data_IF_424433815601
#
_entry.id   IF_424433815601
#
_cell.length_a   1.000
_cell.length_b   1.000
_cell.length_c   1.000
_cell.angle_alpha   90.00
_cell.angle_beta   90.00
_cell.angle_gamma   90.00
#
_symmetry.space_group_name_H-M   'P 1'
#
loop_
_entity.id
_entity.type
_entity.pdbx_description
1 polymer ?
#
# COMPACT_ATOMS: atom_id res chain seq x y z
N UNK A 1 -10.52 17.92 -7.50
CA UNK A 1 -10.02 17.83 -8.93
C UNK A 1 -11.16 16.24 -9.06
N UNK A 2 -11.92 16.54 -10.27
CA UNK A 2 -12.55 15.27 -10.32
C UNK A 2 -11.84 14.35 -11.06
N UNK A 3 -11.82 13.09 -11.02
CA UNK A 3 -11.85 11.84 -11.83
C UNK A 3 -12.05 12.44 -13.24
N UNK A 4 -10.98 12.22 -14.35
CA UNK A 4 -11.17 12.74 -15.87
C UNK A 4 -11.99 11.40 -16.43
N UNK A 5 -12.40 10.42 -16.03
CA UNK A 5 -13.56 9.41 -16.16
C UNK A 5 -14.32 9.02 -14.77
N UNK A 6 -15.43 9.95 -14.67
CA UNK A 6 -16.53 9.52 -13.34
C UNK A 6 -16.82 8.47 -14.19
N UNK A 7 -17.38 7.93 -15.43
CA UNK A 7 -18.10 6.64 -14.88
C UNK A 7 -17.39 5.39 -15.86
N UNK A 8 -17.42 4.42 -14.74
CA UNK A 8 -16.54 2.71 -15.50
C UNK A 8 -17.00 1.66 -14.37
N UNK A 9 -17.07 0.83 -14.81
CA UNK A 9 -16.63 -0.24 -14.06
C UNK A 9 -15.64 -0.11 -12.73
N UNK A 10 -15.86 -0.22 -11.87
CA UNK A 10 -15.01 -0.16 -10.64
C UNK A 10 -14.49 -2.07 -10.47
N UNK A 11 -12.87 -1.94 -10.73
CA UNK A 11 -11.90 -2.99 -10.55
C UNK A 11 -11.07 -3.48 -9.46
N UNK A 12 -11.14 -4.44 -9.09
CA UNK A 12 -9.95 -4.50 -8.12
C UNK A 12 -8.91 -5.35 -8.66
N UNK A 13 -7.46 -4.88 -8.69
CA UNK A 13 -6.52 -5.20 -9.49
C UNK A 13 -5.56 -5.29 -9.04
N UNK A 14 -5.05 -6.97 -8.86
CA UNK A 14 -3.45 -7.48 -8.38
C UNK A 14 -2.39 -7.01 -9.57
N UNK A 15 -1.44 -6.30 -10.06
CA UNK A 15 -0.20 -6.19 -10.76
C UNK A 15 0.96 -6.45 -9.63
N UNK A 16 1.76 -6.79 -11.31
CA UNK A 16 3.34 -6.89 -10.83
C UNK A 16 3.83 -5.38 -10.78
N UNK A 17 4.91 -5.33 -9.94
CA UNK A 17 5.48 -3.91 -10.51
C UNK A 17 5.75 -3.22 -11.62
N UNK A 18 5.72 -4.03 -12.96
CA UNK A 18 6.13 -4.07 -14.57
C UNK A 18 4.68 -3.09 -14.92
N UNK A 19 3.64 -3.05 -14.02
CA UNK A 19 2.20 -2.97 -14.63
C UNK A 19 1.78 -4.57 -15.48
N UNK A 20 2.08 -5.68 -15.65
CA UNK A 20 1.77 -6.62 -15.80
C UNK A 20 0.51 -7.00 -14.60
N UNK A 21 -1.02 -7.11 -15.08
CA UNK A 21 -2.03 -7.66 -14.40
C UNK A 21 -1.83 -8.89 -14.26
N UNK A 22 -1.88 -9.42 -12.87
CA UNK A 22 -1.59 -11.02 -12.80
C UNK A 22 -3.35 -11.45 -12.37
N UNK A 23 -3.66 -10.80 -11.61
CA UNK A 23 -5.36 -11.13 -11.52
C UNK A 23 -6.65 -9.43 -11.22
N UNK A 24 -7.73 -9.96 -11.45
CA UNK A 24 -8.47 -8.71 -10.91
C UNK A 24 -10.29 -9.37 -10.92
N UNK A 25 -11.11 -8.37 -9.71
CA UNK A 25 -11.98 -8.70 -9.81
C UNK A 25 -13.10 -7.47 -9.84
N UNK A 26 -14.30 -7.41 -10.67
CA UNK A 26 -14.99 -6.61 -10.53
C UNK A 26 -16.03 -6.04 -9.42
N UNK A 27 -15.93 -4.89 -8.79
CA UNK A 27 -16.73 -4.84 -7.67
C UNK A 27 -18.62 -4.96 -8.36
N UNK A 28 -19.15 -5.63 -7.86
CA UNK A 28 -20.84 -5.93 -7.83
C UNK A 28 -21.61 -5.37 -6.27
N UNK A 29 -21.19 -4.48 -6.00
CA UNK A 29 -21.51 -3.93 -4.62
C UNK A 29 -21.55 -5.04 -3.30
N UNK A 30 -22.50 -5.72 -2.54
CA UNK A 30 -21.78 -6.58 -1.40
C UNK A 30 -21.61 -7.83 -1.71
N UNK A 31 -21.90 -8.45 -2.88
CA UNK A 31 -21.54 -9.45 -3.91
C UNK A 31 -20.29 -9.58 -4.01
N UNK A 32 -19.83 -8.54 -3.67
CA UNK A 32 -18.10 -8.80 -4.01
C UNK A 32 -16.81 -10.02 -2.92
N UNK A 33 -17.02 -9.56 -2.27
CA UNK A 33 -17.04 -10.55 -1.18
C UNK A 33 -17.96 -11.38 -0.08
N UNK A 34 -17.62 -12.28 0.37
CA UNK A 34 -18.66 -13.21 0.95
C UNK A 34 -19.28 -12.10 2.38
N UNK A 35 -20.22 -12.54 2.89
CA UNK A 35 -20.79 -11.79 4.44
C UNK A 35 -19.28 -11.91 4.99
N UNK A 36 -19.04 -13.32 5.58
CA UNK A 36 -18.57 -13.68 6.45
C UNK A 36 -16.74 -12.93 6.42
N UNK A 37 -16.17 -12.74 5.27
CA UNK A 37 -15.22 -12.39 4.80
C UNK A 37 -15.25 -10.77 5.72
N UNK A 38 -16.52 -10.24 4.65
CA UNK A 38 -16.91 -8.92 5.44
C UNK A 38 -17.10 -8.55 6.69
N UNK A 39 -17.83 -9.41 7.43
CA UNK A 39 -18.01 -9.25 8.50
C UNK A 39 -16.58 -9.45 9.97
N UNK A 40 -15.30 -10.41 9.41
CA UNK A 40 -14.52 -10.63 10.06
C UNK A 40 -13.31 -9.68 9.38
N UNK A 41 -12.99 -9.82 8.27
CA UNK A 41 -11.84 -8.64 7.88
C UNK A 41 -12.01 -7.14 7.39
N UNK A 42 -13.41 -7.24 6.55
CA UNK A 42 -14.05 -5.61 6.25
C UNK A 42 -13.76 -5.84 4.88
N UNK A 43 -14.16 -5.06 4.61
CA UNK A 43 -14.16 -4.61 2.46
C UNK A 43 -12.93 -4.67 2.04
N UNK A 44 -11.78 -4.03 2.39
CA UNK A 44 -10.32 -3.68 2.15
C UNK A 44 -9.50 -5.01 2.27
N UNK A 45 -9.45 -6.13 3.49
CA UNK A 45 -8.99 -6.64 3.80
C UNK A 45 -9.70 -8.27 3.08
N UNK A 46 -10.63 -8.39 2.94
CA UNK A 46 -11.67 -9.40 1.87
C UNK A 46 -11.35 -9.32 1.01
N UNK A 47 -10.80 -7.90 0.37
CA UNK A 47 -10.84 -7.90 -1.30
C UNK A 47 -8.95 -8.54 -0.99
N UNK A 48 -8.00 -8.01 -0.25
CA UNK A 48 -7.10 -8.36 -0.63
C UNK A 48 -6.71 -9.78 -0.33
N UNK A 49 -7.29 -10.43 0.53
CA UNK A 49 -7.75 -11.93 0.59
C UNK A 49 -8.33 -12.53 -0.58
N UNK A 50 -9.08 -12.15 -1.32
CA UNK A 50 -9.89 -12.34 -2.47
C UNK A 50 -8.87 -12.60 -3.69
N UNK A 51 -7.81 -11.31 -3.77
CA UNK A 51 -6.77 -11.36 -5.00
C UNK A 51 -5.48 -12.37 -4.82
N UNK A 52 -5.41 -12.56 -3.70
CA UNK A 52 -4.45 -13.03 -2.96
C UNK A 52 -4.26 -14.61 -3.01
N UNK A 53 -5.53 -15.27 -3.58
CA UNK A 53 -5.79 -16.36 -3.62
C UNK A 53 -5.30 -16.93 -4.74
N UNK A 54 -5.38 -16.24 -6.27
CA UNK A 54 -3.90 -16.90 -7.06
C UNK A 54 -2.90 -16.33 -6.91
N UNK A 55 -2.23 -16.52 -5.88
CA UNK A 55 -0.58 -16.32 -5.40
C UNK A 55 -0.55 -17.74 -4.97
N UNK A 56 0.95 -17.94 -5.49
CA UNK A 56 1.18 -18.97 -5.19
C UNK A 56 1.98 -19.18 -3.61
N UNK A 57 1.69 -20.58 -2.95
CA UNK A 57 2.31 -20.20 -1.55
C UNK A 57 3.34 -20.86 -1.39
N UNK A 58 3.75 -21.37 -2.38
CA UNK A 58 5.22 -21.98 -1.94
C UNK A 58 6.55 -21.41 -2.35
N UNK A 59 6.38 -19.78 -2.57
CA UNK A 59 7.24 -18.56 -2.38
C UNK A 59 7.08 -17.57 -1.36
N UNK A 60 8.30 -16.81 -0.90
CA UNK A 60 7.43 -15.81 -0.21
C UNK A 60 7.36 -14.53 -1.27
N UNK A 61 5.82 -13.82 -0.98
CA UNK A 61 5.67 -12.79 -1.63
C UNK A 61 5.79 -11.14 -0.50
N UNK A 62 5.79 -10.06 -1.28
CA UNK A 62 5.24 -9.11 -0.74
C UNK A 62 4.39 -8.39 -1.45
N UNK A 63 3.43 -8.07 -0.78
CA UNK A 63 2.32 -7.45 -1.70
C UNK A 63 2.10 -6.10 -0.68
N UNK A 64 2.22 -4.81 -2.00
CA UNK A 64 1.82 -3.41 -1.73
C UNK A 64 0.63 -3.18 -1.88
N UNK A 65 -0.01 -2.64 -0.95
CA UNK A 65 -1.29 -1.72 -0.88
C UNK A 65 -1.12 -0.45 -0.58
N UNK A 66 -2.82 0.11 -1.15
CA UNK A 66 -2.93 1.63 -0.46
C UNK A 66 -3.90 1.34 0.78
N UNK A 67 -3.79 2.67 1.59
CA UNK A 67 -4.42 2.41 2.83
C UNK A 67 -5.73 2.16 2.63
N UNK A 68 -6.37 1.72 1.71
CA UNK A 68 -7.96 1.19 1.41
C UNK A 68 -8.08 0.19 2.03
N UNK A 69 -6.83 -1.12 1.68
CA UNK A 69 -6.75 -2.25 1.33
C UNK A 69 -5.62 -2.77 2.96
N UNK A 70 -5.13 -1.65 3.65
CA UNK A 70 -3.90 -2.43 4.63
C UNK A 70 -4.67 -1.91 5.99
N UNK A 71 -4.93 -3.18 6.70
CA UNK A 71 -5.03 -2.98 7.80
C UNK A 71 -4.28 -4.34 8.84
N UNK A 72 -4.06 -3.83 10.08
CA UNK A 72 -3.66 -5.33 11.24
C UNK A 72 -4.54 -6.69 10.21
N UNK A 73 -5.33 -6.90 10.11
CA UNK A 73 -6.31 -8.06 10.07
C UNK A 73 -6.06 -8.76 8.70
N UNK A 74 -5.79 -7.60 7.38
CA UNK A 74 -5.10 -8.05 5.88
C UNK A 74 -3.40 -8.84 6.09
N UNK A 75 -2.65 -7.86 7.11
CA UNK A 75 -1.52 -8.18 7.45
C UNK A 75 -1.32 -9.63 8.14
N UNK A 76 -2.48 -10.04 9.28
CA UNK A 76 -2.54 -11.55 9.79
C UNK A 76 -2.75 -12.64 8.79
N UNK A 77 -3.69 -12.11 8.24
CA UNK A 77 -4.28 -13.45 6.81
C UNK A 77 -3.04 -13.71 6.44
N UNK A 78 -2.39 -12.58 5.76
CA UNK A 78 -1.29 -13.20 4.78
C UNK A 78 0.10 -13.61 5.49
N UNK A 79 0.27 -13.08 6.29
CA UNK A 79 1.15 -14.20 7.40
C UNK A 79 1.03 -15.30 7.54
N UNK A 80 -0.35 -16.06 7.67
CA UNK A 80 -0.33 -17.04 8.03
C UNK A 80 -0.20 -17.93 6.83
N UNK A 81 -0.17 -17.46 5.45
CA UNK A 81 -0.22 -17.73 4.30
C UNK A 81 1.21 -17.41 3.73
N UNK A 82 2.13 -17.09 4.70
CA UNK A 82 3.46 -17.39 4.20
C UNK A 82 3.88 -15.92 3.30
N UNK A 83 2.91 -14.95 3.37
CA UNK A 83 2.45 -13.74 2.31
C UNK A 83 2.80 -12.31 3.16
N UNK A 84 3.72 -11.39 3.14
CA UNK A 84 3.82 -10.55 3.75
C UNK A 84 3.38 -8.92 2.90
N UNK A 85 2.63 -8.05 3.14
CA UNK A 85 1.96 -7.07 3.15
C UNK A 85 2.92 -5.61 3.89
N UNK A 86 2.70 -4.59 2.55
CA UNK A 86 3.51 -3.57 2.83
C UNK A 86 2.72 -2.44 2.31
N UNK A 87 1.82 -1.52 3.23
CA UNK A 87 0.80 -0.69 2.56
C UNK A 87 0.95 0.58 3.72
N UNK A 88 0.48 1.82 3.14
CA UNK A 88 -0.28 2.96 3.98
C UNK A 88 -1.29 2.71 4.22
N UNK A 89 -1.63 3.56 5.64
CA UNK A 89 -2.32 2.23 6.25
C UNK A 89 -3.70 3.99 6.97
N UNK A 90 -4.65 4.04 7.31
CA UNK A 90 -5.39 4.80 8.01
C UNK A 90 -5.42 4.09 9.66
N UNK A 91 -5.15 5.44 10.33
CA UNK A 91 -5.00 5.35 11.57
C UNK A 91 -6.00 4.34 12.41
N UNK A 92 -7.43 4.56 12.42
CA UNK A 92 -8.16 3.65 13.13
C UNK A 92 -7.82 1.92 12.40
N UNK A 93 -7.23 1.74 11.53
CA UNK A 93 -7.40 0.27 11.08
C UNK A 93 -5.97 -0.42 11.79
N UNK A 94 -5.55 0.46 12.61
CA UNK A 94 -4.15 0.31 13.23
C UNK A 94 -4.41 -0.62 13.98
N UNK A 95 -4.72 -0.53 14.97
CA UNK A 95 -5.33 -0.96 16.17
C UNK A 95 -4.42 -0.76 17.10
N UNK A 96 -4.26 -1.14 18.68
CA UNK A 96 -4.30 -0.53 19.91
C UNK A 96 -2.37 -0.94 19.97
N UNK A 97 -1.88 -1.73 19.11
CA UNK A 97 -0.13 -1.99 19.12
C UNK A 97 0.67 -0.66 19.04
N UNK A 98 -0.07 -0.02 17.99
CA UNK A 98 0.64 1.10 17.44
C UNK A 98 0.34 2.42 17.95
N UNK A 99 -0.73 2.30 19.22
CA UNK A 99 -1.11 4.09 19.62
C UNK A 99 -0.10 4.77 20.18
N UNK A 100 0.99 5.07 19.93
CA UNK A 100 2.28 5.46 20.45
C UNK A 100 2.96 5.79 19.40
N UNK A 101 3.26 6.03 18.07
CA UNK A 101 3.48 6.57 17.08
C UNK A 101 3.58 8.23 17.41
N UNK A 102 4.35 8.69 16.83
CA UNK A 102 4.46 10.40 17.04
C UNK A 102 3.89 10.81 15.91
N UNK A 103 3.00 11.81 16.28
CA UNK A 103 2.10 12.50 15.41
C UNK A 103 2.86 13.43 13.89
N UNK A 104 2.46 13.94 13.65
CA UNK A 104 2.63 14.83 12.22
C UNK A 104 3.77 16.19 13.02
N UNK A 105 2.76 16.67 14.17
CA UNK A 105 3.30 17.97 14.46
C UNK A 105 4.69 17.51 15.49
N UNK A 106 4.57 16.21 16.11
CA UNK A 106 6.17 15.76 16.85
C UNK A 106 7.13 15.64 15.76
N UNK A 107 7.40 15.12 14.67
CA UNK A 107 8.14 14.75 13.37
C UNK A 107 8.62 16.47 13.08
N UNK A 108 10.02 16.76 12.74
CA UNK A 108 9.92 17.01 11.73
C UNK A 108 10.41 16.44 10.24
N UNK A 109 10.62 16.94 9.35
CA UNK A 109 10.63 16.73 7.64
C UNK A 109 11.91 15.84 7.89
N UNK A 110 12.25 14.37 7.42
CA UNK A 110 12.78 13.42 7.37
C UNK A 110 12.89 12.81 8.37
N UNK A 111 12.47 13.29 9.41
CA UNK A 111 12.28 11.92 10.53
C UNK A 111 11.02 11.30 10.71
N UNK A 112 11.24 10.26 11.70
CA UNK A 112 10.00 8.87 11.44
C UNK A 112 10.35 8.48 12.99
N UNK A 113 9.08 7.45 13.55
CA UNK A 113 8.93 6.72 14.27
C UNK A 113 8.40 5.80 14.11
N UNK A 114 9.15 4.37 14.61
CA UNK A 114 8.64 2.83 14.13
C UNK A 114 8.44 2.21 15.77
N UNK A 115 7.09 1.58 15.69
CA UNK A 115 6.71 0.51 16.48
C UNK A 115 6.47 -0.92 15.67
N UNK A 116 7.44 -1.72 16.82
CA UNK A 116 6.81 -3.74 16.54
C UNK A 116 6.04 -3.75 17.35
N UNK A 117 5.49 -4.78 17.04
CA UNK A 117 4.09 -5.64 17.57
C UNK A 117 5.07 -6.47 18.31
N UNK A 118 3.98 -7.09 19.66
CA UNK A 118 5.57 -8.02 20.67
C UNK A 118 5.62 -8.79 20.18
N UNK A 119 4.97 -9.80 18.95
CA UNK A 119 5.43 -10.48 18.29
C UNK A 119 6.43 -10.81 17.03
N UNK A 120 6.82 -9.64 16.73
CA UNK A 120 8.16 -9.09 15.88
C UNK A 120 7.48 -9.05 14.47
N UNK A 121 6.60 -9.35 14.70
CA UNK A 121 5.84 -9.77 12.77
C UNK A 121 5.60 -8.73 11.96
N UNK A 122 5.38 -7.71 12.83
CA UNK A 122 4.75 -6.45 11.88
C UNK A 122 4.71 -5.26 12.79
N UNK A 123 5.38 -4.28 12.13
CA UNK A 123 5.91 -3.13 12.28
C UNK A 123 4.80 -1.62 11.80
N UNK A 124 4.82 -0.83 13.04
CA UNK A 124 3.93 0.43 12.00
C UNK A 124 5.22 1.50 12.11
N UNK A 125 5.54 2.62 10.66
CA UNK A 125 6.27 3.27 10.95
C UNK A 125 5.23 4.90 10.06
N UNK A 126 5.95 5.84 10.79
CA UNK A 126 5.17 7.08 10.60
C UNK A 126 6.56 7.92 10.19
N UNK A 127 6.65 8.35 8.67
CA UNK A 127 7.67 9.44 8.14
C UNK A 127 6.83 10.70 7.69
N UNK A 128 7.72 11.65 8.36
CA UNK A 128 7.58 13.18 8.18
C UNK A 128 8.43 13.68 6.40
N UNK A 129 7.54 13.78 5.65
CA UNK A 129 7.83 14.48 4.29
C UNK A 129 7.19 16.36 4.33
N UNK A 130 6.40 16.52 3.54
CA UNK A 130 5.62 17.39 3.58
C UNK A 130 5.00 17.37 4.84
N UNK A 131 3.93 16.21 4.83
CA UNK A 131 2.87 15.54 5.91
C UNK A 131 3.01 14.15 6.31
N UNK A 132 2.99 13.85 7.46
CA UNK A 132 3.24 12.80 7.74
C UNK A 132 2.56 11.19 6.71
N UNK A 133 3.66 10.62 6.67
CA UNK A 133 2.86 9.22 6.09
C UNK A 133 3.19 7.79 7.11
N UNK A 134 1.69 7.46 6.95
CA UNK A 134 2.07 6.04 8.12
C UNK A 134 1.86 4.79 7.41
N UNK A 135 2.68 4.04 7.56
CA UNK A 135 2.49 2.41 7.12
C UNK A 135 2.63 1.35 8.00
N UNK A 136 2.02 0.47 7.49
CA UNK A 136 2.01 -0.88 8.42
C UNK A 136 3.40 -1.78 7.09
N UNK A 137 3.88 -2.48 8.06
CA UNK A 137 4.69 -3.71 7.29
C UNK A 137 5.14 -5.22 8.10
N UNK A 138 5.00 -5.80 6.99
CA UNK A 138 5.10 -7.46 7.76
C UNK A 138 6.33 -7.81 7.32
N UNK A 139 7.14 -6.92 6.09
CA UNK A 139 8.12 -7.70 5.31
C UNK A 139 9.57 -6.28 5.66
N UNK A 140 9.84 -5.09 6.28
CA UNK A 140 10.29 -4.20 6.54
C UNK A 140 10.47 -3.26 7.40
N UNK A 141 11.21 -3.11 8.14
CA UNK A 141 11.01 -2.10 8.66
C UNK A 141 11.64 -0.29 8.69
N UNK A 142 11.86 0.52 8.96
CA UNK A 142 12.76 1.68 8.82
C UNK A 142 14.00 1.38 8.54
N UNK A 143 14.94 0.19 8.69
CA UNK A 143 16.33 0.03 8.76
C UNK A 143 16.13 -1.12 7.12
N UNK A 144 17.44 -0.34 6.65
CA UNK A 144 18.42 0.19 6.61
C UNK A 144 17.93 1.75 6.13
N UNK A 145 18.32 2.57 6.71
CA UNK A 145 17.62 4.35 6.43
C UNK A 145 18.54 4.71 4.97
N UNK A 146 17.59 4.98 4.05
CA UNK A 146 17.99 5.76 2.81
C UNK A 146 17.74 6.93 2.67
N UNK A 147 17.82 7.46 1.75
CA UNK A 147 17.74 8.91 1.01
C UNK A 147 16.94 9.66 -0.11
N UNK A 148 16.17 10.34 0.16
CA UNK A 148 15.45 11.21 -1.18
C UNK A 148 15.61 12.52 -1.61
N UNK A 149 15.16 12.55 -2.51
CA UNK A 149 15.75 14.08 -3.18
C UNK A 149 14.05 14.92 -2.90
N UNK A 150 13.88 15.97 -2.50
CA UNK A 150 12.51 16.69 -1.91
C UNK A 150 13.10 17.95 -2.71
N UNK A 151 11.71 18.67 -3.02
CA UNK A 151 11.68 20.26 -2.91
C UNK A 151 11.15 21.03 -1.61
N UNK A 152 12.35 21.75 -1.32
CA UNK A 152 11.88 22.69 -0.14
C UNK A 152 11.54 23.96 -0.77
N UNK A 153 10.64 24.87 -0.12
CA UNK A 153 10.32 26.01 -0.19
C UNK A 153 10.96 27.17 0.21
N UNK A 154 11.51 26.52 1.10
CA UNK A 154 12.22 27.39 1.94
C UNK A 154 13.59 27.84 0.96
N UNK A 155 14.72 26.75 0.93
CA UNK A 155 15.71 26.55 0.18
C UNK A 155 15.53 26.95 -1.67
N UNK A 156 14.33 26.84 -1.99
CA UNK A 156 13.88 26.92 -3.09
C UNK A 156 14.56 26.11 -3.98
N UNK A 157 15.55 24.54 -3.90
CA UNK A 157 16.13 23.80 -4.47
C UNK A 157 15.81 22.02 -3.71
N UNK A 158 16.46 21.18 -4.83
CA UNK A 158 15.73 20.00 -4.26
C UNK A 158 16.72 19.63 -3.32
N UNK A 159 16.33 19.29 -2.03
CA UNK A 159 17.06 18.80 -0.72
C UNK A 159 16.85 17.30 -0.43
N UNK A 160 18.52 16.67 -0.06
CA UNK A 160 18.08 15.30 0.42
C UNK A 160 17.59 15.23 1.80
N UNK A 161 16.39 14.09 2.13
CA UNK A 161 16.12 13.59 3.43
C UNK A 161 16.45 12.28 3.66
N UNK A 162 16.59 11.92 4.76
CA UNK A 162 16.56 10.64 5.24
C UNK A 162 14.92 10.31 5.14
N UNK A 163 15.12 8.83 5.00
CA UNK A 163 13.85 8.24 4.38
C UNK A 163 14.23 6.52 4.62
N UNK A 164 13.27 5.73 5.52
CA UNK A 164 13.51 4.69 5.54
C UNK A 164 12.84 3.49 4.99
N UNK A 165 13.41 2.50 5.15
CA UNK A 165 13.43 1.57 3.81
C UNK A 165 12.03 1.38 3.42
N UNK A 166 11.40 1.32 4.70
CA UNK A 166 9.50 0.69 4.04
C UNK A 166 9.23 1.74 3.07
N UNK A 167 9.34 3.20 3.33
CA UNK A 167 8.51 4.01 2.43
C UNK A 167 9.40 4.02 0.97
N UNK A 168 10.70 3.98 0.72
CA UNK A 168 11.63 3.51 -0.06
C UNK A 168 10.98 2.34 -0.83
N UNK A 169 11.09 1.45 -0.75
CA UNK A 169 10.19 0.08 -0.95
C UNK A 169 8.50 0.08 -1.65
N UNK A 170 7.99 0.58 -0.71
CA UNK A 170 6.76 1.29 -1.02
C UNK A 170 6.56 2.32 -2.24
N UNK A 171 7.48 2.92 -2.06
CA UNK A 171 7.44 4.28 -3.34
C UNK A 171 7.29 3.40 -4.72
N UNK A 172 8.81 2.46 -4.82
CA UNK A 172 9.17 1.62 -5.61
C UNK A 172 8.24 0.63 -6.44
N UNK A 173 7.27 0.01 -5.39
CA UNK A 173 6.72 -1.08 -6.02
C UNK A 173 4.99 -0.54 -5.75
N UNK A 174 5.07 0.35 -5.98
CA UNK A 174 3.58 0.77 -5.33
C UNK A 174 2.53 1.12 -6.74
N UNK A 175 3.55 1.13 -7.99
CA UNK A 175 3.07 1.60 -9.31
C UNK A 175 2.14 0.90 -10.33
N UNK A 176 2.38 -0.29 -10.14
CA UNK A 176 2.10 -1.78 -10.83
C UNK A 176 0.74 -1.20 -11.39
N UNK A 177 -0.49 -1.43 -10.38
CA UNK A 177 -2.38 -0.48 -11.34
C UNK A 177 -1.78 0.48 -11.76
N UNK A 178 -1.17 1.68 -11.61
CA UNK A 178 -1.00 2.68 -12.57
C UNK A 178 -0.32 2.56 -13.66
N UNK A 179 0.82 1.83 -13.79
CA UNK A 179 1.27 1.92 -15.02
C UNK A 179 0.83 0.68 -15.71
N UNK A 180 0.03 -0.22 -15.20
CA UNK A 180 -1.44 -1.10 -15.97
C UNK A 180 -1.87 -0.34 -16.51
N UNK A 181 -2.55 0.33 -15.97
CA UNK A 181 -3.62 1.66 -16.88
C UNK A 181 -3.03 2.49 -17.61
N UNK A 182 -1.84 2.65 -17.54
CA UNK A 182 -1.14 3.46 -18.62
C UNK A 182 -1.22 2.91 -19.83
N UNK A 183 -0.52 1.69 -19.52
CA UNK A 183 -0.93 0.82 -20.84
C UNK A 183 -2.12 0.51 -21.78
N UNK A 184 -2.79 -0.02 -20.77
CA UNK A 184 -4.48 -0.31 -21.17
C UNK A 184 -4.53 1.00 -22.01
N UNK A 185 -4.93 2.16 -21.76
CA UNK A 185 -5.00 3.34 -22.32
C UNK A 185 -4.34 3.60 -23.60
N UNK A 186 -3.00 3.46 -23.91
CA UNK A 186 -2.19 3.28 -24.56
C UNK A 186 -2.87 2.26 -25.96
N UNK A 187 -2.74 1.01 -25.68
CA UNK A 187 -3.68 -0.05 -26.91
C UNK A 187 -5.19 0.23 -27.02
N UNK A 188 -5.74 1.17 -26.27
CA UNK A 188 -6.90 1.46 -27.05
C UNK A 188 -6.58 2.50 -28.23
N UNK A 189 -5.82 3.38 -28.08
CA UNK A 189 -5.89 4.20 -28.90
C UNK A 189 -4.93 4.00 -30.36
N UNK A 190 -4.23 2.51 -29.64
CA UNK A 190 -4.01 1.83 -31.41
C UNK A 190 -4.90 1.30 -32.46
N UNK A 191 -6.01 0.76 -31.39
CA UNK A 191 -7.20 -0.10 -31.92
C UNK A 191 -8.31 0.77 -32.64
N UNK A 192 -8.13 2.32 -32.72
CA UNK A 192 -9.02 2.84 -32.99
C UNK A 192 -7.87 4.81 -34.68
N UNK A 193 -7.09 3.44 -35.00
CA UNK A 193 -6.23 4.12 -35.95
C UNK A 193 -5.59 2.81 -36.81
N UNK A 194 -6.70 2.23 -36.91
CA UNK A 194 -6.63 0.82 -38.11
C UNK A 194 -7.92 0.91 -39.06
#
# INVERSE_FOLDING_TARGET
PTKPNPLGLKCFVLAAPDGLVLDFHFYTGKDTVSDADMKELGLGASVVKLLCESVPQNNMHCIYTDRFFTSIKSLDYLLERNTYQTGTVMKNRIGRVIDKLKTDTQLKRGEWDEKVREDEKVCGVTWKDNKSVLLLSSCVGSEPVTTCKRWSKEEKKKVTIPQPMVVNLYNEKMGGVDLGDRFMILNICYIHTC
#
